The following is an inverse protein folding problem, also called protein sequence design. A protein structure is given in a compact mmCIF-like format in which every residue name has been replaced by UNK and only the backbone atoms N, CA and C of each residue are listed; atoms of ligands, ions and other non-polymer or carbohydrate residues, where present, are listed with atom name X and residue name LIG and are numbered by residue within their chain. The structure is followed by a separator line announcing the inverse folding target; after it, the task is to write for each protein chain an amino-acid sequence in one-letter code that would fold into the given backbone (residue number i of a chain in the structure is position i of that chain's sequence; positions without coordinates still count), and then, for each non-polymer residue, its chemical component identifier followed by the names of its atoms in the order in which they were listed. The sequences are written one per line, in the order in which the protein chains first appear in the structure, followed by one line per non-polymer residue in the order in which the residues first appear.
data_IF_401051164897
#
_entry.id   IF_401051164897
#
_cell.length_a   1.000
_cell.length_b   1.000
_cell.length_c   1.000
_cell.angle_alpha   90.00
_cell.angle_beta   90.00
_cell.angle_gamma   90.00
#
_symmetry.space_group_name_H-M   'P 1'
#
loop_
_entity.id
_entity.type
_entity.pdbx_description
1 polymer ?
#
# COMPACT_ATOMS: atom_id res chain seq x y z
N UNK A 1 -9.51 3.63 -13.43
CA UNK A 1 -8.25 4.33 -12.81
C UNK A 1 -7.98 5.28 -14.05
N UNK A 2 -6.98 6.43 -14.19
CA UNK A 2 -6.49 6.62 -15.34
C UNK A 2 -4.91 7.32 -14.38
N UNK A 3 -4.18 7.20 -15.16
CA UNK A 3 -2.86 8.11 -14.88
C UNK A 3 -2.39 8.93 -15.91
N UNK A 4 -1.95 10.59 -15.72
CA UNK A 4 -1.71 11.24 -16.51
C UNK A 4 -0.37 11.51 -16.14
N UNK A 5 0.62 11.10 -16.95
CA UNK A 5 2.15 11.01 -17.01
C UNK A 5 2.78 12.49 -17.21
N UNK A 6 3.57 12.99 -16.14
CA UNK A 6 3.68 15.04 -16.15
C UNK A 6 5.17 14.62 -15.71
N UNK A 7 5.87 13.52 -15.10
CA UNK A 7 6.82 14.08 -14.15
C UNK A 7 8.02 13.25 -15.09
N UNK A 8 9.05 13.72 -15.31
CA UNK A 8 10.36 13.64 -15.64
C UNK A 8 11.77 13.38 -14.67
N UNK A 9 12.39 12.33 -15.19
CA UNK A 9 13.46 12.01 -13.67
C UNK A 9 14.41 13.27 -13.99
N UNK A 10 14.60 13.71 -14.91
CA UNK A 10 15.42 14.83 -15.41
C UNK A 10 14.96 16.47 -15.33
N UNK A 11 13.93 17.11 -14.99
CA UNK A 11 12.65 17.67 -15.05
C UNK A 11 12.53 18.23 -13.54
N UNK A 12 12.72 19.32 -13.20
CA UNK A 12 12.13 19.64 -12.07
C UNK A 12 10.58 20.37 -12.25
N UNK A 13 9.51 19.61 -11.68
CA UNK A 13 8.15 20.44 -11.36
C UNK A 13 8.05 21.47 -10.91
N UNK A 14 8.89 22.66 -10.22
CA UNK A 14 8.51 23.49 -9.56
C UNK A 14 8.31 23.71 -8.32
N UNK A 15 7.37 22.39 -7.75
CA UNK A 15 7.46 22.03 -6.37
C UNK A 15 8.61 21.76 -5.36
N UNK A 16 8.42 22.08 -4.40
CA UNK A 16 9.49 21.61 -3.16
C UNK A 16 9.51 20.24 -3.13
N UNK A 17 10.30 19.76 -2.42
CA UNK A 17 10.38 18.17 -2.19
C UNK A 17 9.67 18.27 -0.71
N UNK A 18 8.65 17.07 -0.46
CA UNK A 18 8.14 16.58 0.55
C UNK A 18 7.77 15.14 0.35
N UNK A 19 7.87 14.73 1.26
CA UNK A 19 7.17 12.96 1.92
C UNK A 19 6.95 13.24 3.05
N UNK A 20 5.46 12.81 3.14
CA UNK A 20 5.30 12.21 4.60
C UNK A 20 5.30 10.29 5.37
N UNK A 21 4.61 10.19 5.69
CA UNK A 21 4.11 8.85 6.41
C UNK A 21 4.66 7.92 5.33
N UNK A 22 4.97 7.82 3.64
CA UNK A 22 5.31 6.76 2.64
C UNK A 22 6.91 6.34 2.68
N UNK A 23 7.51 6.84 4.14
CA UNK A 23 9.13 6.37 3.63
C UNK A 23 9.48 5.36 4.58
N UNK A 24 9.52 4.26 4.61
CA UNK A 24 10.25 3.16 5.42
C UNK A 24 11.43 3.10 6.42
N UNK A 25 12.47 3.45 5.07
CA UNK A 25 13.84 3.85 5.90
C UNK A 25 14.79 4.95 4.77
N UNK A 26 15.38 5.41 5.61
CA UNK A 26 16.43 6.67 4.99
C UNK A 26 17.60 6.04 5.20
N UNK A 27 18.59 6.26 4.19
CA UNK A 27 20.22 6.17 4.69
C UNK A 27 21.04 6.94 3.50
N UNK A 28 22.18 6.87 3.86
CA UNK A 28 22.65 7.86 2.49
C UNK A 28 22.77 7.66 0.95
N UNK A 29 22.60 6.10 0.51
CA UNK A 29 22.94 6.19 -0.62
C UNK A 29 21.19 5.02 -0.98
N UNK A 30 20.37 4.61 0.09
CA UNK A 30 19.32 4.24 -0.44
C UNK A 30 18.02 4.64 0.15
N UNK A 31 17.08 4.74 -0.25
CA UNK A 31 15.21 5.41 0.16
C UNK A 31 14.63 4.60 0.32
N UNK A 32 13.97 3.84 1.17
CA UNK A 32 13.02 3.07 0.92
C UNK A 32 11.19 3.88 1.18
N UNK A 33 10.30 3.23 0.49
CA UNK A 33 8.88 3.95 0.09
C UNK A 33 8.27 2.10 0.85
N UNK A 34 7.34 2.44 1.56
CA UNK A 34 6.49 1.61 1.87
C UNK A 34 5.43 0.96 0.31
N UNK A 35 5.21 -0.11 0.68
CA UNK A 35 4.43 -0.59 -0.33
C UNK A 35 3.12 -0.46 -0.02
N UNK A 36 2.05 0.10 -0.28
CA UNK A 36 0.50 0.88 -0.06
C UNK A 36 0.20 -0.58 0.12
N UNK A 37 0.22 -1.77 -1.04
CA UNK A 37 -0.76 -3.15 -0.34
C UNK A 37 -0.03 -4.66 0.44
N UNK A 38 1.16 -3.59 1.03
CA UNK A 38 1.66 -4.02 2.28
C UNK A 38 1.15 -3.79 3.33
N UNK A 39 1.02 -2.30 3.75
CA UNK A 39 0.28 -1.73 4.83
C UNK A 39 -0.97 -2.13 4.57
N UNK A 40 -2.08 -2.14 3.65
CA UNK A 40 -3.00 -2.15 3.40
C UNK A 40 -3.46 -3.76 3.91
N UNK A 41 -2.71 -4.61 3.75
CA UNK A 41 -2.71 -6.20 4.14
C UNK A 41 -2.38 -6.24 5.45
N UNK A 42 -1.17 -5.61 6.20
CA UNK A 42 -1.11 -5.71 7.69
C UNK A 42 -2.39 -4.98 8.50
N UNK A 43 -3.10 -4.14 7.99
CA UNK A 43 -4.23 -3.63 8.66
C UNK A 43 -5.36 -4.49 8.43
N UNK A 44 -5.76 -5.29 7.10
CA UNK A 44 -6.83 -6.10 6.89
C UNK A 44 -6.56 -7.47 7.61
N UNK A 45 -4.93 -8.22 7.44
CA UNK A 45 -5.13 -8.92 8.49
C UNK A 45 -4.88 -8.96 10.39
N UNK A 46 -4.75 -8.00 10.55
CA UNK A 46 -5.12 -7.52 12.08
C UNK A 46 -6.85 -7.58 12.22
N UNK A 47 -7.25 -6.81 11.10
CA UNK A 47 -9.00 -7.14 11.46
C UNK A 47 -9.53 -8.71 10.80
N UNK A 48 -9.21 -9.13 10.22
CA UNK A 48 -9.35 -10.96 10.23
C UNK A 48 -9.12 -11.61 11.56
N UNK A 49 -7.62 -11.55 12.15
CA UNK A 49 -7.62 -12.17 12.98
C UNK A 49 -8.06 -11.89 14.31
N UNK A 50 -8.44 -10.66 14.84
CA UNK A 50 -9.50 -10.10 15.89
C UNK A 50 -10.99 -10.37 15.55
N UNK A 51 -11.53 -10.77 14.22
CA UNK A 51 -12.90 -11.11 14.14
C UNK A 51 -12.90 -12.93 14.16
N UNK A 52 -12.16 -13.32 13.78
CA UNK A 52 -11.72 -14.76 13.67
C UNK A 52 -11.43 -15.01 15.58
N UNK A 53 -10.57 -14.67 16.46
CA UNK A 53 -11.20 -14.46 17.71
C UNK A 53 -12.15 -14.23 18.09
N UNK A 54 -13.21 -13.02 18.16
CA UNK A 54 -14.14 -13.02 18.64
C UNK A 54 -15.25 -13.68 18.33
N UNK A 55 -15.15 -14.49 17.08
CA UNK A 55 -16.19 -15.69 16.74
C UNK A 55 -15.94 -16.71 17.53
N UNK A 56 -14.70 -17.35 17.93
CA UNK A 56 -13.99 -18.32 18.50
C UNK A 56 -14.63 -18.28 20.10
N UNK A 57 -14.29 -17.07 20.66
CA UNK A 57 -14.84 -16.38 21.94
C UNK A 57 -16.43 -16.81 22.31
N UNK A 58 -16.40 -16.57 20.95
CA UNK A 58 -18.36 -16.12 20.96
C UNK A 58 -19.28 -17.73 20.87
N UNK A 59 -18.54 -18.62 19.92
CA UNK A 59 -19.18 -19.84 19.35
C UNK A 59 -18.94 -21.03 20.29
N UNK A 60 -17.24 -20.93 20.71
CA UNK A 60 -16.49 -22.20 20.73
C UNK A 60 -17.22 -22.74 22.40
N UNK A 61 -17.54 -21.60 23.35
CA UNK A 61 -18.07 -21.59 24.58
C UNK A 61 -19.38 -22.81 24.36
N UNK A 62 -20.46 -22.43 23.48
CA UNK A 62 -21.38 -23.08 22.74
C UNK A 62 -21.49 -24.35 22.60
N UNK A 63 -20.31 -24.77 21.86
CA UNK A 63 -19.97 -26.08 21.51
C UNK A 63 -19.71 -27.15 22.65
N UNK A 64 -19.28 -26.60 24.04
CA UNK A 64 -18.69 -27.20 24.69
C UNK A 64 -19.48 -27.24 26.16
N UNK A 65 -20.83 -27.06 25.68
CA UNK A 65 -21.85 -26.44 26.87
C UNK A 65 -23.06 -27.41 27.28
N UNK A 66 -23.30 -28.24 27.92
CA UNK A 66 -24.10 -29.39 28.36
C UNK A 66 -25.49 -29.01 27.37
N UNK A 67 -26.35 -27.66 27.51
CA UNK A 67 -27.64 -27.57 26.74
C UNK A 67 -27.65 -27.82 25.18
N UNK A 68 -25.88 -27.91 24.67
CA UNK A 68 -26.21 -27.41 23.37
C UNK A 68 -25.53 -29.16 22.74
N UNK A 69 -24.60 -30.07 23.51
CA UNK A 69 -23.71 -31.28 23.37
C UNK A 69 -24.85 -32.23 22.67
N UNK A 70 -26.17 -32.25 23.59
CA UNK A 70 -26.89 -33.49 22.83
C UNK A 70 -27.39 -33.25 21.47
N UNK A 71 -27.85 -31.60 21.73
CA UNK A 71 -27.97 -31.69 19.99
C UNK A 71 -27.03 -31.54 19.25
N UNK A 72 -25.87 -31.45 19.43
CA UNK A 72 -25.05 -31.40 18.20
C UNK A 72 -24.49 -32.66 18.32
N UNK A 73 -23.85 -33.95 19.19
CA UNK A 73 -23.96 -34.89 19.31
C UNK A 73 -25.24 -35.69 17.92
N UNK A 74 -26.30 -35.29 17.94
CA UNK A 74 -27.17 -36.03 17.41
C UNK A 74 -27.06 -35.42 15.88
N UNK A 75 -26.75 -34.38 15.54
CA UNK A 75 -26.42 -33.95 14.26
C UNK A 75 -25.08 -33.05 14.15
N UNK A 76 -24.31 -34.42 13.45
CA UNK A 76 -22.67 -34.05 12.83
C UNK A 76 -22.43 -33.31 12.17
N UNK A 77 -23.30 -32.59 10.97
CA UNK A 77 -23.47 -31.81 9.79
C UNK A 77 -23.54 -30.50 10.78
N UNK A 78 -24.52 -29.86 11.80
CA UNK A 78 -23.88 -28.77 12.05
C UNK A 78 -22.70 -28.45 13.45
N UNK A 79 -22.59 -29.82 14.10
CA UNK A 79 -21.42 -29.62 15.10
C UNK A 79 -20.41 -28.95 14.10
N UNK A 80 -20.07 -29.75 12.85
CA UNK A 80 -19.10 -29.48 11.91
C UNK A 80 -18.94 -28.30 11.43
N UNK A 81 -20.26 -27.52 11.12
CA UNK A 81 -20.29 -26.27 10.93
C UNK A 81 -19.86 -24.73 11.66
N UNK A 82 -20.37 -25.56 12.75
CA UNK A 82 -19.97 -24.45 14.34
C UNK A 82 -18.72 -24.36 14.53
N UNK A 83 -18.18 -25.58 14.66
CA UNK A 83 -16.49 -26.06 14.45
C UNK A 83 -15.83 -25.04 13.51
N UNK A 84 -16.57 -24.81 12.41
CA UNK A 84 -15.40 -24.40 11.36
C UNK A 84 -15.98 -22.90 11.10
N UNK A 85 -17.05 -22.32 11.65
CA UNK A 85 -17.24 -21.10 11.38
C UNK A 85 -16.49 -20.20 11.85
N UNK A 86 -15.82 -19.66 12.63
CA UNK A 86 -15.00 -19.03 13.41
C UNK A 86 -13.68 -18.60 12.29
N UNK A 87 -13.20 -19.63 11.05
CA UNK A 87 -12.47 -19.65 10.54
C UNK A 87 -12.81 -19.25 8.66
N UNK A 88 -14.52 -18.59 8.79
CA UNK A 88 -14.75 -18.60 7.34
C UNK A 88 -13.89 -17.22 7.30
N UNK A 89 -13.02 -16.29 8.03
CA UNK A 89 -12.03 -15.57 7.29
C UNK A 89 -10.79 -15.85 7.15
N UNK A 90 -10.46 -16.91 7.74
CA UNK A 90 -8.96 -17.68 7.17
C UNK A 90 -8.61 -17.99 5.69
N UNK A 91 -9.03 -18.00 4.72
CA UNK A 91 -8.86 -17.77 3.05
C UNK A 91 -8.27 -16.31 3.09
N UNK A 92 -9.27 -15.67 3.78
CA UNK A 92 -8.56 -13.89 3.27
C UNK A 92 -7.27 -13.84 4.12
N UNK A 93 -6.92 -14.41 5.35
CA UNK A 93 -5.72 -13.71 6.13
C UNK A 93 -4.76 -14.49 5.38
N UNK A 94 -4.83 -16.31 4.58
CA UNK A 94 -3.55 -16.89 4.43
C UNK A 94 -2.95 -15.64 3.03
N UNK A 95 -4.59 -14.98 2.34
CA UNK A 95 -4.13 -14.28 0.57
C UNK A 95 -3.68 -13.29 1.67
N UNK A 96 -3.56 -12.43 2.96
CA UNK A 96 -3.08 -11.06 2.90
C UNK A 96 -1.61 -11.48 3.39
N UNK A 97 -1.68 -12.17 4.13
CA UNK A 97 -0.18 -12.77 4.61
C UNK A 97 0.84 -13.50 3.80
N UNK A 98 0.30 -13.84 1.86
CA UNK A 98 1.07 -14.02 1.59
C UNK A 98 1.43 -13.19 0.54
N UNK A 99 0.61 -12.12 0.73
CA UNK A 99 0.88 -10.84 0.01
C UNK A 99 2.34 -9.96 0.64
N UNK A 100 2.23 -10.09 1.51
CA UNK A 100 2.51 -9.29 3.09
C UNK A 100 3.96 -10.22 2.66
N UNK A 101 4.42 -11.46 2.67
CA UNK A 101 5.12 -12.00 2.91
C UNK A 101 6.28 -12.15 1.24
N UNK A 102 5.09 -12.05 0.25
CA UNK A 102 6.00 -11.92 -1.09
C UNK A 102 6.31 -10.39 -1.99
N UNK A 103 5.74 -9.01 -1.50
CA UNK A 103 5.80 -8.10 -1.71
C UNK A 103 6.93 -7.51 -0.81
N UNK A 104 8.15 -6.55 -1.80
CA UNK A 104 8.76 -5.52 -0.98
C UNK A 104 8.65 -3.91 -0.73
N UNK A 105 9.32 -3.19 0.28
CA UNK A 105 9.15 -1.80 -0.18
C UNK A 105 10.21 -1.57 -1.94
N UNK A 106 9.81 -0.36 -1.76
CA UNK A 106 10.19 0.09 -3.58
C UNK A 106 11.75 0.77 -2.84
N UNK A 107 12.78 0.13 -3.06
CA UNK A 107 13.75 0.64 -3.11
C UNK A 107 14.48 1.36 -3.76
N UNK A 108 15.17 3.08 -3.65
CA UNK A 108 15.61 3.96 -4.71
C UNK A 108 17.47 3.65 -4.14
N UNK A 109 18.34 3.58 -5.09
CA UNK A 109 19.34 3.36 -4.70
C UNK A 109 19.93 4.28 -5.53
N UNK A 110 20.58 5.61 -5.01
CA UNK A 110 21.17 6.52 -5.94
C UNK A 110 22.73 6.37 -6.72
N UNK A 111 23.36 5.37 -5.95
CA UNK A 111 24.54 5.28 -6.33
C UNK A 111 24.43 4.18 -7.72
N UNK A 112 23.20 3.22 -7.68
CA UNK A 112 23.41 2.49 -8.75
C UNK A 112 22.25 3.31 -10.11
N UNK A 113 21.32 4.17 -9.22
CA UNK A 113 20.44 5.43 -10.15
C UNK A 113 19.57 4.25 -10.53
N UNK A 114 19.09 3.05 -9.43
CA UNK A 114 18.16 2.05 -10.06
C UNK A 114 17.19 2.20 -8.63
N UNK A 115 15.82 1.45 -9.47
CA UNK A 115 14.88 1.45 -8.16
C UNK A 115 14.75 0.27 -8.13
N UNK A 116 14.30 -0.80 -6.92
CA UNK A 116 14.39 -1.73 -6.64
C UNK A 116 12.88 -2.22 -5.98
N UNK A 117 12.59 -3.80 -6.70
CA UNK A 117 11.05 -3.70 -6.21
C UNK A 117 10.80 -5.48 -6.31
N UNK A 118 10.49 -6.32 -5.44
CA UNK A 118 10.35 -7.62 -5.12
C UNK A 118 8.78 -7.64 -5.52
N UNK A 119 8.52 -8.47 -6.58
CA UNK A 119 7.05 -8.96 -6.65
C UNK A 119 6.88 -10.22 -6.52
N UNK A 120 6.66 -10.77 -5.86
CA UNK A 120 6.24 -12.05 -5.58
C UNK A 120 7.78 -12.57 -5.86
N UNK A 121 7.91 -13.56 -6.72
CA UNK A 121 9.49 -14.04 -6.61
C UNK A 121 10.42 -13.38 -7.75
N UNK A 122 9.81 -12.13 -8.36
CA UNK A 122 10.51 -11.69 -9.35
C UNK A 122 11.02 -10.08 -9.08
N UNK A 123 12.47 -10.04 -8.91
CA UNK A 123 13.33 -8.48 -8.63
C UNK A 123 12.68 -7.72 -9.80
N UNK A 124 12.15 -6.88 -10.08
CA UNK A 124 11.80 -5.52 -11.30
C UNK A 124 12.91 -4.47 -10.52
N UNK A 125 13.68 -4.09 -11.56
CA UNK A 125 15.10 -3.39 -11.32
C UNK A 125 14.19 -2.49 -12.57
N UNK A 126 14.34 -1.03 -11.96
CA UNK A 126 13.67 -0.02 -13.70
C UNK A 126 15.08 1.51 -13.29
N UNK A 127 15.23 1.72 -14.54
CA UNK A 127 16.46 3.06 -14.72
C UNK A 127 16.21 4.02 -14.27
N UNK A 128 16.45 5.16 -13.33
CA UNK A 128 16.01 6.40 -13.12
C UNK A 128 15.73 7.05 -14.18
N UNK A 129 17.06 6.74 -15.03
CA UNK A 129 16.86 8.30 -15.89
C UNK A 129 15.68 7.47 -16.96
N UNK A 130 15.79 6.61 -16.81
CA UNK A 130 14.11 5.91 -17.83
C UNK A 130 13.04 5.82 -17.07
N UNK A 131 12.82 5.95 -16.28
CA UNK A 131 11.86 6.11 -15.17
C UNK A 131 10.61 7.24 -15.76
N UNK A 132 9.50 7.69 -15.63
CA UNK A 132 8.82 8.62 -15.65
C UNK A 132 7.38 8.40 -14.44
N UNK A 133 7.35 9.76 -14.12
CA UNK A 133 6.15 10.20 -12.65
C UNK A 133 4.89 10.91 -13.50
N UNK A 134 4.21 10.03 -12.59
CA UNK A 134 2.62 10.83 -13.16
C UNK A 134 1.53 10.53 -11.70
N UNK A 135 0.42 11.42 -11.76
CA UNK A 135 -0.74 11.08 -11.53
C UNK A 135 -1.46 10.43 -11.28
N UNK A 136 -1.60 9.12 -10.14
CA UNK A 136 -3.01 8.20 -10.41
C UNK A 136 -3.48 8.86 -9.51
N UNK A 137 -5.14 8.78 -10.16
CA UNK A 137 -6.05 8.80 -9.49
C UNK A 137 -7.34 7.29 -9.52
N UNK A 138 -7.71 7.39 -8.56
CA UNK A 138 -8.37 6.51 -7.75
C UNK A 138 -9.81 6.79 -7.35
N UNK A 139 -10.54 6.60 -7.93
CA UNK A 139 -12.30 6.83 -7.58
C UNK A 139 -12.78 5.64 -6.95
N UNK A 140 -13.18 5.42 -5.69
CA UNK A 140 -13.75 4.17 -5.42
C UNK A 140 -15.21 4.11 -4.38
N UNK A 141 -16.35 3.58 -3.91
CA UNK A 141 -17.20 3.92 -3.90
C UNK A 141 -17.23 3.01 -2.25
N UNK A 142 -17.30 3.81 -1.36
CA UNK A 142 -17.16 3.30 0.20
C UNK A 142 -18.32 2.82 0.87
N UNK A 143 -18.88 2.99 -0.36
CA UNK A 143 -20.87 2.05 0.77
C UNK A 143 -21.23 3.11 1.05
N UNK A 144 -21.14 4.10 1.30
CA UNK A 144 -21.98 5.54 1.53
C UNK A 144 -21.73 7.11 0.40
N UNK A 145 -20.46 6.70 -0.02
CA UNK A 145 -19.71 8.45 -0.97
C UNK A 145 -19.11 7.33 -1.48
N UNK A 146 -18.38 8.18 -2.77
CA UNK A 146 -17.71 8.32 -3.55
C UNK A 146 -15.95 8.77 -3.36
N UNK A 147 -15.24 7.91 -2.62
CA UNK A 147 -13.65 9.08 -2.38
C UNK A 147 -12.86 9.06 -3.37
N UNK A 148 -12.12 9.88 -3.54
CA UNK A 148 -11.07 9.76 -4.87
C UNK A 148 -10.03 10.03 -4.23
N UNK A 149 -9.15 9.95 -4.30
CA UNK A 149 -7.53 9.29 -3.89
C UNK A 149 -6.58 9.57 -4.98
N UNK A 150 -5.42 10.26 -4.85
CA UNK A 150 -4.44 10.91 -5.90
C UNK A 150 -3.04 10.21 -5.15
N UNK A 151 -2.36 9.36 -5.79
CA UNK A 151 -1.51 8.91 -5.98
C UNK A 151 0.07 9.35 -6.86
N UNK A 152 1.20 9.31 -6.29
CA UNK A 152 2.22 9.37 -7.48
C UNK A 152 2.84 7.95 -8.11
N UNK A 153 2.09 7.42 -9.47
CA UNK A 153 2.75 6.77 -9.97
C UNK A 153 3.85 6.58 -10.65
N UNK A 154 4.46 5.50 -11.00
CA UNK A 154 5.82 5.65 -11.69
C UNK A 154 6.21 4.54 -12.36
N UNK A 155 6.82 4.30 -13.41
CA UNK A 155 7.22 3.57 -14.43
C UNK A 155 8.20 3.74 -15.53
N UNK A 156 9.27 2.56 -15.19
CA UNK A 156 9.46 2.68 -17.13
C UNK A 156 9.02 2.95 -17.96
N UNK A 157 9.77 3.59 -18.98
CA UNK A 157 9.40 4.19 -20.18
C UNK A 157 10.09 2.88 -21.16
N UNK A 158 8.74 2.26 -22.18
CA UNK A 158 8.99 1.27 -22.59
C UNK A 158 9.77 1.18 -23.89
N UNK A 159 10.25 0.57 -24.95
CA UNK A 159 10.89 0.24 -26.11
C UNK A 159 10.31 1.98 -27.02
N UNK A 160 9.14 1.81 -26.71
CA UNK A 160 8.50 3.03 -27.78
C UNK A 160 8.43 4.26 -26.81
N UNK A 161 8.57 4.62 -26.13
CA UNK A 161 8.78 5.43 -25.05
C UNK A 161 7.96 6.06 -24.49
N UNK A 162 6.81 5.13 -24.76
CA UNK A 162 5.68 4.93 -23.69
C UNK A 162 5.37 4.74 -22.04
N UNK A 163 4.62 5.27 -21.29
CA UNK A 163 4.60 4.86 -20.07
C UNK A 163 3.77 4.57 -19.66
N UNK A 164 3.34 2.73 -19.28
CA UNK A 164 2.04 2.04 -19.24
C UNK A 164 1.44 1.74 -17.87
N UNK A 165 0.30 2.32 -17.45
CA UNK A 165 -0.15 1.63 -16.38
C UNK A 165 -0.03 0.61 -15.69
N UNK A 166 -0.19 -0.61 -16.47
CA UNK A 166 0.44 -2.38 -16.28
C UNK A 166 1.40 -2.24 -15.35
N UNK A 167 2.35 -1.32 -15.83
CA UNK A 167 3.76 -1.79 -15.30
C UNK A 167 3.91 -0.66 -14.35
N UNK A 168 3.12 -0.06 -13.57
CA UNK A 168 3.74 1.36 -12.74
C UNK A 168 3.57 0.91 -11.23
N UNK A 169 4.11 1.45 -10.82
CA UNK A 169 4.27 0.92 -9.65
C UNK A 169 3.97 2.18 -8.60
N UNK A 170 3.11 2.52 -7.52
CA UNK A 170 2.25 4.04 -6.82
C UNK A 170 2.62 4.12 -5.44
N UNK A 171 3.05 5.01 -4.82
CA UNK A 171 2.78 5.91 -3.65
C UNK A 171 1.92 6.61 -3.52
N UNK A 172 1.06 6.36 -2.11
CA UNK A 172 0.03 7.83 -1.64
C UNK A 172 0.98 9.04 -2.12
N UNK A 173 0.03 10.22 -2.30
CA UNK A 173 0.88 11.44 -2.15
C UNK A 173 0.77 11.99 -0.68
N UNK A 174 1.25 13.13 -0.56
CA UNK A 174 1.38 13.66 1.00
C UNK A 174 -0.17 14.12 1.51
N UNK A 175 -1.24 14.46 0.97
CA UNK A 175 -2.97 14.19 0.97
C UNK A 175 -3.58 13.70 -0.12
N UNK A 176 -4.04 12.75 -0.16
CA UNK A 176 -4.28 11.63 -0.80
C UNK A 176 -5.91 12.00 -1.07
N UNK A 177 -6.44 12.87 -0.47
CA UNK A 177 -7.82 13.65 -0.71
C UNK A 177 -8.00 14.67 -1.05
N UNK A 178 -6.82 15.63 -1.41
CA UNK A 178 -6.87 16.43 -1.95
C UNK A 178 -6.51 16.84 -3.42
N UNK A 179 -7.68 17.59 -4.37
CA UNK A 179 -7.04 16.94 -5.52
C UNK A 179 -6.33 18.15 -5.90
N UNK A 180 -5.17 17.96 -6.74
CA UNK A 180 -4.11 18.77 -7.56
C UNK A 180 -2.75 17.80 -7.71
N UNK A 181 -1.86 18.64 -8.32
CA UNK A 181 -0.96 18.15 -8.75
C UNK A 181 0.07 18.60 -7.75
N UNK A 182 0.06 19.17 -6.91
CA UNK A 182 0.86 19.71 -5.84
C UNK A 182 1.55 18.93 -5.14
N UNK A 183 0.70 17.91 -4.32
CA UNK A 183 0.82 16.61 -3.24
C UNK A 183 1.95 15.66 -3.93
N UNK A 184 1.65 15.43 -5.36
CA UNK A 184 2.22 14.37 -6.17
C UNK A 184 3.26 14.50 -6.48
N UNK A 185 3.68 16.17 -6.87
CA UNK A 185 4.84 16.48 -7.19
C UNK A 185 5.89 16.79 -6.32
N UNK A 186 5.32 17.12 -5.23
CA UNK A 186 6.35 17.07 -3.98
C UNK A 186 7.30 15.51 -3.63
N UNK A 187 6.18 14.94 -3.66
CA UNK A 187 6.73 13.39 -3.33
C UNK A 187 7.99 12.77 -4.43
N UNK A 188 7.19 13.44 -6.10
CA UNK A 188 8.19 13.13 -6.93
C UNK A 188 9.79 13.40 -6.82
N UNK A 189 9.38 14.99 -6.69
CA UNK A 189 10.71 15.86 -6.57
C UNK A 189 11.42 15.73 -4.80
N UNK A 190 10.82 14.85 -3.91
CA UNK A 190 11.67 14.19 -2.85
C UNK A 190 12.34 13.18 -3.36
N UNK A 191 11.84 12.34 -4.37
CA UNK A 191 12.50 11.22 -4.62
C UNK A 191 13.66 11.78 -6.04
N UNK A 192 13.60 12.39 -6.56
CA UNK A 192 14.23 13.35 -7.78
C UNK A 192 15.57 13.66 -7.08
N UNK A 193 15.56 14.75 -5.97
CA UNK A 193 16.33 15.44 -4.91
C UNK A 193 17.14 14.37 -4.53
N UNK A 194 16.33 13.33 -3.84
CA UNK A 194 17.29 12.02 -3.13
C UNK A 194 18.06 11.36 -4.08
N UNK A 195 17.51 10.91 -5.42
CA UNK A 195 18.60 10.10 -6.47
C UNK A 195 19.77 11.49 -6.60
N UNK A 196 19.68 12.69 -6.99
CA UNK A 196 20.23 13.06 -7.79
C UNK A 196 21.37 13.98 -6.58
N UNK A 197 20.57 14.64 -5.06
CA UNK A 197 21.71 14.72 -3.91
C UNK A 197 21.98 13.98 -3.04
N UNK A 198 21.36 13.02 -2.70
CA UNK A 198 21.31 11.97 -1.84
C UNK A 198 20.50 12.71 -0.25
N UNK A 199 20.46 12.38 0.58
CA UNK A 199 19.73 12.83 2.08
C UNK A 199 20.02 14.06 2.65
N UNK A 200 21.33 14.63 2.63
CA UNK A 200 21.65 15.76 3.33
C UNK A 200 20.67 16.93 3.23
N UNK A 201 20.53 17.35 1.71
CA UNK A 201 19.59 18.53 1.22
C UNK A 201 17.71 17.80 1.43
N UNK A 202 17.69 17.00 1.99
CA UNK A 202 16.30 17.07 1.85
C UNK A 202 15.38 17.35 2.98
N UNK A 203 14.46 18.00 3.18
CA UNK A 203 13.53 17.81 4.27
C UNK A 203 13.02 16.54 5.30
N UNK A 204 13.20 16.45 6.08
CA UNK A 204 12.51 15.45 7.01
C UNK A 204 11.69 14.80 6.49
N UNK A 205 11.18 13.66 6.76
CA UNK A 205 10.07 13.24 6.26
C UNK A 205 9.10 13.39 7.37
N UNK A 206 7.69 13.80 6.81
CA UNK A 206 6.76 14.38 7.72
C UNK A 206 5.88 13.41 8.36
N UNK A 207 5.16 13.74 9.45
CA UNK A 207 4.56 12.29 10.29
C UNK A 207 3.65 11.64 9.36
N UNK A 208 3.44 10.10 9.40
CA UNK A 208 2.62 9.80 9.03
C UNK A 208 0.80 10.35 9.38
N UNK A 209 0.28 11.03 8.47
CA UNK A 209 -1.09 10.91 8.49
C UNK A 209 -1.84 10.05 9.05
N UNK A 210 -2.22 9.80 10.23
CA UNK A 210 -2.93 8.76 10.53
C UNK A 210 -4.20 8.90 11.38
N UNK A 211 -4.55 10.66 11.12
CA UNK A 211 -6.35 10.93 11.32
C UNK A 211 -6.25 12.25 10.47
N UNK A 212 -7.03 11.69 9.65
CA UNK A 212 -7.77 12.34 8.03
C UNK A 212 -8.53 13.12 8.95
N UNK A 213 -8.40 15.10 8.72
CA UNK A 213 -8.86 15.68 9.11
C UNK A 213 -10.82 15.31 8.65
N UNK A 214 -11.10 15.43 9.53
CA UNK A 214 -12.89 15.22 8.82
C UNK A 214 -13.03 16.27 8.09
N UNK A 215 -13.92 15.69 6.94
CA UNK A 215 -14.09 17.22 5.81
C UNK A 215 -14.80 18.20 5.99
N UNK A 216 -15.11 18.25 7.63
CA UNK A 216 -15.95 19.72 8.33
C UNK A 216 -15.34 19.91 9.17
N UNK A 217 -14.28 20.56 9.05
CA UNK A 217 -14.33 21.62 10.60
C UNK A 217 -15.03 22.97 9.85
#
# INVERSE_FOLDING_TARGET
MATIWIFNSTLASGHKPAIGGQVSNLSKNTLCLRNPWVSDSVFMGKLYCAMTLSLIIGLYPNLFGREFLGYFNSNPILMSGFTLAPFTFLPFLIYRIYFIKRLSSFCFNRSTQKIYYQRLSKVLVFEWANTGGGIFKRTEYGGSSFSTSYALAFAPRREDGSLHQKDCLWVDSNEPTEPGVKHVAEVWEYLRHFMDHGPDKLPPPGEPNWWHKPLHA
#
